data_IF_558951012540
#
_entry.id   IF_558951012540
#
_cell.length_a   1.000
_cell.length_b   1.000
_cell.length_c   1.000
_cell.angle_alpha   90.00
_cell.angle_beta   90.00
_cell.angle_gamma   90.00
#
_symmetry.space_group_name_H-M   'P 1'
#
loop_
_entity.id
_entity.type
_entity.pdbx_description
1 polymer ?
#
# COMPACT_ATOMS: atom_id res chain seq x y z
N UNK A 1 62.65 100.42 -3.26
CA UNK A 1 63.46 98.85 -2.25
C UNK A 1 62.98 98.81 -1.09
N UNK A 2 61.70 97.85 -1.44
CA UNK A 2 61.05 97.51 -0.78
C UNK A 2 60.87 95.70 -0.49
N UNK A 3 61.44 95.31 0.98
CA UNK A 3 61.19 94.09 1.00
C UNK A 3 59.97 93.70 1.49
N UNK A 4 58.78 93.05 1.06
CA UNK A 4 57.71 92.08 1.42
C UNK A 4 58.05 90.69 1.79
N UNK A 5 57.71 90.67 3.11
CA UNK A 5 57.54 89.77 3.74
C UNK A 5 56.28 88.88 3.69
N UNK A 6 56.27 87.46 3.18
CA UNK A 6 55.20 86.92 3.20
C UNK A 6 55.20 85.66 4.26
N UNK A 7 53.94 85.80 4.90
CA UNK A 7 53.92 84.73 5.90
C UNK A 7 53.11 83.66 5.48
N UNK A 8 53.89 82.58 5.65
CA UNK A 8 52.86 81.78 5.86
C UNK A 8 52.13 80.86 6.55
N UNK A 9 50.95 80.53 6.64
CA UNK A 9 49.87 80.08 7.03
C UNK A 9 49.72 78.35 6.93
N UNK A 10 50.29 77.74 8.01
CA UNK A 10 49.76 76.22 8.11
C UNK A 10 48.62 75.92 8.06
N UNK A 11 48.10 74.99 7.07
CA UNK A 11 46.57 74.88 7.33
C UNK A 11 46.57 73.40 7.81
N UNK A 12 46.16 73.38 9.23
CA UNK A 12 46.17 71.82 9.85
C UNK A 12 44.63 71.22 9.07
N UNK A 13 45.03 69.97 8.26
CA UNK A 13 43.88 68.53 7.54
C UNK A 13 43.88 68.17 9.09
N UNK A 14 42.71 68.10 9.80
CA UNK A 14 42.61 66.57 10.61
C UNK A 14 41.66 65.80 9.80
N UNK A 15 42.32 64.79 9.32
CA UNK A 15 41.84 63.50 8.48
C UNK A 15 40.39 62.78 9.61
N UNK A 16 39.30 63.55 9.48
CA UNK A 16 38.29 62.16 10.25
C UNK A 16 37.96 60.88 9.36
N UNK A 17 38.57 59.93 10.26
CA UNK A 17 38.30 58.31 9.78
C UNK A 17 36.98 58.30 9.98
N UNK A 18 36.00 58.06 9.07
CA UNK A 18 34.79 57.23 8.91
C UNK A 18 34.93 56.32 9.31
N UNK A 19 34.40 55.38 10.25
CA UNK A 19 34.34 53.96 10.41
C UNK A 19 33.08 53.61 9.91
N UNK A 20 32.77 53.13 8.59
CA UNK A 20 31.67 52.26 7.91
C UNK A 20 31.52 51.07 8.81
N UNK A 21 30.43 51.06 9.87
CA UNK A 21 29.94 50.11 10.50
C UNK A 21 29.25 49.14 9.24
N UNK A 22 29.98 47.97 8.50
CA UNK A 22 29.27 47.17 7.95
C UNK A 22 28.30 46.59 9.09
N UNK A 23 27.03 47.15 9.08
CA UNK A 23 26.30 45.80 9.52
C UNK A 23 25.80 44.75 8.66
N UNK A 24 26.34 43.83 8.91
CA UNK A 24 26.08 42.02 8.25
C UNK A 24 24.76 41.66 8.47
N UNK A 25 23.89 42.58 7.89
CA UNK A 25 22.28 41.82 8.11
C UNK A 25 22.24 40.53 7.95
N UNK A 26 22.45 39.51 8.96
CA UNK A 26 22.10 38.33 8.83
C UNK A 26 20.96 38.03 8.27
N UNK A 27 20.78 37.32 6.84
CA UNK A 27 20.05 36.47 6.22
C UNK A 27 19.14 35.63 7.33
N UNK A 28 17.72 35.98 7.65
CA UNK A 28 17.04 35.32 8.04
C UNK A 28 17.73 33.44 7.05
N UNK A 29 17.95 32.97 8.00
CA UNK A 29 17.74 31.33 7.74
C UNK A 29 17.03 30.96 7.04
N UNK A 30 16.53 30.61 5.94
CA UNK A 30 15.68 30.40 4.76
C UNK A 30 14.86 29.29 5.83
N UNK A 31 13.80 29.06 6.57
CA UNK A 31 13.03 28.28 7.55
C UNK A 31 12.88 27.18 6.40
N UNK A 32 13.57 25.90 7.05
CA UNK A 32 13.48 24.95 6.07
C UNK A 32 12.28 24.11 6.44
N UNK A 33 10.96 24.28 5.46
CA UNK A 33 9.56 23.93 5.63
C UNK A 33 9.73 22.22 6.04
N UNK A 34 8.19 21.78 6.45
CA UNK A 34 8.90 20.86 7.18
C UNK A 34 8.55 20.17 5.91
N UNK A 35 9.12 18.52 5.49
CA UNK A 35 8.66 17.96 4.57
C UNK A 35 6.94 17.64 4.70
N UNK A 36 6.89 17.13 5.93
CA UNK A 36 5.04 16.90 5.77
C UNK A 36 4.48 17.99 5.37
N UNK A 37 4.65 18.97 5.35
CA UNK A 37 3.62 20.35 4.53
C UNK A 37 3.95 20.58 2.89
N UNK A 38 4.71 19.93 2.19
CA UNK A 38 4.69 20.16 0.56
C UNK A 38 4.91 18.70 0.61
N UNK A 39 5.27 17.53 0.77
CA UNK A 39 4.90 15.96 0.20
C UNK A 39 3.51 15.57 0.42
N UNK A 40 3.49 14.78 -0.80
CA UNK A 40 2.21 14.51 -0.26
C UNK A 40 2.09 12.58 -0.94
N UNK A 41 1.17 12.45 -0.36
CA UNK A 41 0.93 10.80 -0.19
C UNK A 41 1.93 10.05 -1.50
N UNK A 42 1.13 10.46 -2.45
CA UNK A 42 1.64 9.79 -3.83
C UNK A 42 2.60 10.78 -4.05
N UNK A 43 3.40 11.12 -3.94
CA UNK A 43 4.97 11.36 -4.16
C UNK A 43 6.15 10.60 -3.00
N UNK A 44 5.53 9.88 -2.53
CA UNK A 44 6.25 8.69 -1.89
C UNK A 44 6.19 7.15 -2.63
N UNK A 45 7.44 6.44 -2.30
CA UNK A 45 7.00 4.88 -2.98
C UNK A 45 7.39 4.06 -1.28
N UNK A 46 6.77 2.98 -1.62
CA UNK A 46 6.59 2.31 -0.24
C UNK A 46 6.44 0.44 -0.68
N UNK A 47 6.76 -0.55 0.12
CA UNK A 47 7.22 -1.46 -0.34
C UNK A 47 5.74 -2.22 0.48
N UNK A 48 4.92 -3.12 -0.17
CA UNK A 48 3.71 -3.71 -0.31
C UNK A 48 3.89 -5.62 -0.21
N UNK A 49 3.12 -6.23 0.38
CA UNK A 49 2.76 -7.29 0.64
C UNK A 49 1.70 -7.91 -0.25
N UNK A 50 2.21 -8.71 -1.31
CA UNK A 50 0.80 -8.82 -1.99
C UNK A 50 0.64 -10.70 -1.21
N UNK A 51 -0.91 -10.63 -1.25
CA UNK A 51 -2.18 -11.72 -0.37
C UNK A 51 -1.05 -11.39 1.39
N UNK A 52 -0.88 -10.74 1.80
CA UNK A 52 -0.38 -10.33 3.09
C UNK A 52 -1.05 -10.89 4.22
N UNK A 53 -2.41 -11.19 4.03
CA UNK A 53 -2.57 -12.36 4.92
C UNK A 53 -2.29 -14.20 4.44
N UNK A 54 -1.32 -14.54 3.74
CA UNK A 54 -1.28 -15.42 3.29
C UNK A 54 -0.79 -16.55 3.94
N UNK A 55 -1.02 -17.62 5.29
CA UNK A 55 -0.05 -18.46 6.21
C UNK A 55 0.16 -19.74 5.22
N UNK A 56 0.21 -19.64 3.94
CA UNK A 56 0.79 -20.84 3.56
C UNK A 56 -0.31 -21.90 3.04
N UNK A 57 0.11 -22.62 2.22
CA UNK A 57 -0.47 -23.93 2.10
C UNK A 57 -0.78 -25.02 3.07
N UNK A 58 -2.09 -25.75 3.42
CA UNK A 58 -1.61 -26.40 4.29
C UNK A 58 -1.15 -27.86 4.13
N UNK A 59 -0.29 -28.53 5.01
CA UNK A 59 0.49 -29.37 4.57
C UNK A 59 0.02 -31.00 3.17
N UNK A 60 -1.20 -31.30 3.87
CA UNK A 60 -2.00 -32.12 3.17
C UNK A 60 -2.61 -31.50 1.39
N UNK A 61 -3.03 -30.22 2.15
CA UNK A 61 -3.30 -29.30 0.19
C UNK A 61 -1.85 -28.97 -0.37
N UNK A 62 -1.21 -29.18 0.25
CA UNK A 62 0.48 -28.81 -0.29
C UNK A 62 0.64 -30.05 -1.44
N UNK A 63 0.79 -31.29 -0.64
CA UNK A 63 1.37 -32.17 -0.96
C UNK A 63 0.21 -32.61 -2.19
N UNK A 64 -1.36 -32.88 -1.94
CA UNK A 64 -2.04 -32.57 -2.71
C UNK A 64 -1.87 -32.25 -4.63
N UNK A 65 -1.60 -30.50 -4.12
CA UNK A 65 -1.33 -29.83 -5.33
C UNK A 65 -0.04 -30.39 -5.84
N UNK A 66 1.28 -30.83 -5.14
CA UNK A 66 2.46 -31.15 -5.73
C UNK A 66 1.94 -32.51 -6.79
N UNK A 67 1.76 -33.06 -6.36
CA UNK A 67 1.01 -34.34 -7.13
C UNK A 67 -0.31 -34.25 -8.57
N UNK A 68 -1.22 -33.45 -8.48
CA UNK A 68 -1.89 -33.33 -8.99
C UNK A 68 -1.61 -32.30 -10.02
N UNK A 69 -1.60 -30.91 -9.51
CA UNK A 69 -1.19 -29.17 -9.84
C UNK A 69 -0.05 -28.69 -9.84
N UNK A 70 1.36 -29.12 -10.25
CA UNK A 70 2.71 -28.75 -9.32
C UNK A 70 3.03 -27.57 -9.97
N UNK A 71 2.20 -26.46 -11.12
CA UNK A 71 1.93 -25.74 -11.59
C UNK A 71 1.35 -24.31 -10.51
N UNK A 72 0.12 -25.26 -9.70
CA UNK A 72 -0.06 -24.47 -9.04
C UNK A 72 0.17 -23.79 -7.57
N UNK A 73 0.56 -25.29 -7.27
CA UNK A 73 2.05 -25.45 -6.13
C UNK A 73 2.55 -24.00 -5.81
N UNK A 74 3.46 -24.42 -7.57
CA UNK A 74 4.60 -23.42 -7.51
C UNK A 74 4.00 -22.08 -6.84
N UNK A 75 3.08 -21.41 -7.96
CA UNK A 75 3.07 -20.62 -7.92
C UNK A 75 2.13 -19.93 -6.37
N UNK A 76 1.77 -20.58 -5.64
CA UNK A 76 1.44 -20.38 -4.24
C UNK A 76 2.18 -20.61 -2.89
N UNK A 77 3.19 -21.38 -3.67
CA UNK A 77 4.76 -21.80 -2.53
C UNK A 77 5.20 -20.67 -1.81
N UNK A 78 4.60 -19.34 -1.21
CA UNK A 78 4.98 -18.81 -0.27
C UNK A 78 4.38 -18.53 0.75
N UNK A 79 4.62 -17.76 1.79
CA UNK A 79 4.14 -17.34 3.54
C UNK A 79 4.54 -16.19 3.77
N UNK A 80 3.40 -15.44 4.54
CA UNK A 80 4.00 -14.11 5.37
C UNK A 80 3.31 -14.18 6.97
N UNK A 81 4.21 -13.56 7.42
CA UNK A 81 3.99 -13.19 9.28
C UNK A 81 2.77 -12.42 9.26
N UNK A 82 2.66 -12.68 10.78
CA UNK A 82 1.26 -11.67 10.57
C UNK A 82 1.26 -10.51 10.64
N UNK A 83 0.32 -9.76 10.20
CA UNK A 83 0.07 -8.09 9.80
C UNK A 83 0.82 -7.24 10.91
N UNK A 84 1.09 -7.29 12.17
CA UNK A 84 1.64 -6.23 12.83
C UNK A 84 3.17 -6.53 12.37
N UNK A 85 4.25 -7.94 12.43
CA UNK A 85 5.04 -8.15 11.98
C UNK A 85 5.45 -7.80 10.26
N UNK A 86 4.99 -7.87 9.86
CA UNK A 86 4.87 -7.14 8.20
C UNK A 86 5.47 -5.83 8.39
N UNK A 87 4.30 -4.95 9.34
CA UNK A 87 4.14 -3.62 9.70
C UNK A 87 5.41 -3.25 10.30
N UNK A 88 6.48 -4.06 10.97
CA UNK A 88 7.15 -3.82 12.06
C UNK A 88 8.65 -4.03 11.26
N UNK A 89 8.24 -4.72 9.84
CA UNK A 89 9.62 -4.82 9.22
C UNK A 89 9.29 -3.86 7.75
N UNK A 90 8.49 -2.69 7.86
CA UNK A 90 8.91 -1.34 6.96
C UNK A 90 7.54 -1.94 5.91
N UNK A 91 6.62 -3.10 5.64
CA UNK A 91 6.32 -2.87 4.73
C UNK A 91 4.61 -1.25 5.12
N UNK A 92 4.02 -1.43 4.23
CA UNK A 92 3.34 -0.28 4.27
C UNK A 92 2.06 -0.13 2.91
N UNK A 93 2.44 -1.24 2.31
CA UNK A 93 0.59 -1.31 1.90
C UNK A 93 0.39 -3.12 2.20
N UNK A 94 -0.89 -3.46 2.86
CA UNK A 94 -0.88 -4.81 2.83
C UNK A 94 -2.27 -4.85 1.80
N UNK A 95 -2.33 -6.31 1.60
CA UNK A 95 -3.54 -6.96 0.45
C UNK A 95 -4.19 -8.07 1.44
N UNK A 96 -5.62 -7.90 1.40
CA UNK A 96 -6.42 -8.62 1.57
C UNK A 96 -7.68 -8.98 1.42
N UNK A 97 -7.65 -10.51 0.78
CA UNK A 97 -8.55 -11.30 -0.22
C UNK A 97 -10.01 -11.26 0.87
N UNK A 98 -10.94 -10.85 0.18
CA UNK A 98 -12.29 -10.92 1.25
C UNK A 98 -13.46 -11.78 0.25
N UNK A 99 -13.92 -12.57 1.23
CA UNK A 99 -15.34 -13.40 0.58
C UNK A 99 -16.46 -12.82 1.52
N UNK A 100 -17.86 -12.90 0.53
CA UNK A 100 -18.77 -11.91 1.18
C UNK A 100 -19.26 -13.31 2.29
N UNK A 101 -19.59 -13.39 3.31
CA UNK A 101 -20.47 -14.47 3.79
C UNK A 101 -21.49 -14.11 4.76
N UNK A 102 -22.89 -13.67 4.58
CA UNK A 102 -23.54 -12.74 5.00
C UNK A 102 -24.58 -13.12 5.95
N UNK A 103 -24.42 -14.80 5.88
CA UNK A 103 -25.19 -15.86 6.97
C UNK A 103 -24.39 -16.43 7.71
N UNK A 104 -22.72 -16.28 7.65
CA UNK A 104 -21.90 -17.11 8.33
C UNK A 104 -21.90 -18.51 7.66
N UNK A 105 -20.56 -19.02 8.04
CA UNK A 105 -20.63 -20.50 7.93
C UNK A 105 -20.14 -20.96 6.71
N UNK A 106 -20.35 -19.88 5.36
CA UNK A 106 -20.06 -20.44 3.71
C UNK A 106 -19.09 -21.29 3.71
N UNK A 107 -18.12 -20.87 4.40
CA UNK A 107 -16.77 -21.30 3.94
C UNK A 107 -15.98 -22.37 5.38
N UNK A 108 -16.95 -22.79 6.31
CA UNK A 108 -16.42 -23.38 7.87
C UNK A 108 -15.79 -24.70 7.39
N UNK A 109 -16.41 -25.41 6.75
CA UNK A 109 -15.94 -26.56 5.97
C UNK A 109 -15.21 -26.77 4.44
N UNK A 110 -14.29 -26.50 4.13
CA UNK A 110 -13.45 -25.99 2.70
C UNK A 110 -13.53 -27.66 2.50
N UNK A 111 -13.94 -27.99 1.25
CA UNK A 111 -13.64 -28.81 0.38
C UNK A 111 -12.28 -29.54 0.12
N UNK A 112 -11.19 -28.93 0.48
CA UNK A 112 -9.54 -29.24 0.67
C UNK A 112 -9.47 -30.26 1.42
N UNK A 113 -10.07 -30.49 2.52
CA UNK A 113 -10.68 -31.13 3.39
C UNK A 113 -10.54 -32.66 3.04
N UNK A 114 -11.58 -33.03 2.76
CA UNK A 114 -12.33 -33.87 1.76
C UNK A 114 -11.46 -34.74 1.39
N UNK A 115 -10.86 -33.63 -0.01
CA UNK A 115 -9.63 -33.99 -1.04
C UNK A 115 -8.44 -34.72 -0.33
N UNK A 116 -7.81 -34.04 0.89
CA UNK A 116 -6.52 -34.48 1.59
C UNK A 116 -6.83 -35.88 1.86
N UNK A 117 -8.00 -36.42 2.83
CA UNK A 117 -8.70 -37.72 3.46
C UNK A 117 -8.89 -38.56 2.36
N UNK A 118 -9.95 -38.28 0.79
CA UNK A 118 -10.13 -39.07 -0.05
C UNK A 118 -8.32 -39.26 -0.61
N UNK A 119 -7.54 -38.92 -0.70
CA UNK A 119 -6.11 -39.24 -0.96
C UNK A 119 -5.19 -39.89 -0.30
N UNK A 120 -5.77 -40.38 0.95
CA UNK A 120 -5.26 -41.11 1.92
C UNK A 120 -3.98 -40.11 2.39
N UNK A 121 -4.42 -38.76 2.81
CA UNK A 121 -3.07 -38.31 3.17
C UNK A 121 -3.60 -38.08 4.80
N UNK A 122 -2.36 -37.17 5.16
CA UNK A 122 -2.95 -36.90 6.83
C UNK A 122 -4.13 -35.67 7.10
N UNK A 123 -4.86 -35.57 7.59
CA UNK A 123 -5.39 -34.10 8.25
C UNK A 123 -4.66 -33.07 8.19
N UNK A 124 -4.83 -32.10 7.55
CA UNK A 124 -4.19 -31.11 7.99
C UNK A 124 -4.98 -30.27 9.47
N UNK A 125 -3.96 -29.56 9.78
CA UNK A 125 -4.58 -28.56 11.05
C UNK A 125 -5.52 -27.85 10.75
N UNK A 126 -6.63 -27.23 11.78
CA UNK A 126 -7.61 -26.63 11.97
C UNK A 126 -6.68 -25.34 11.68
N UNK A 127 -6.79 -24.25 10.45
CA UNK A 127 -5.91 -23.00 10.94
C UNK A 127 -6.61 -21.69 11.95
N UNK A 128 -8.18 -21.83 12.18
CA UNK A 128 -8.55 -20.73 12.87
C UNK A 128 -9.84 -21.62 13.91
N UNK A 129 -9.97 -21.04 14.90
CA UNK A 129 -11.17 -21.44 15.36
C UNK A 129 -12.66 -21.58 15.01
N UNK A 130 -13.34 -22.54 14.97
CA UNK A 130 -14.56 -23.06 13.61
C UNK A 130 -15.39 -22.15 14.19
N UNK A 131 -15.68 -21.49 15.06
CA UNK A 131 -16.58 -20.76 15.68
C UNK A 131 -16.64 -19.19 14.88
N UNK A 132 -15.24 -18.81 14.47
CA UNK A 132 -15.15 -17.46 13.78
C UNK A 132 -15.65 -17.73 12.49
N UNK A 133 -15.51 -18.81 11.76
CA UNK A 133 -16.03 -19.06 10.26
C UNK A 133 -17.40 -19.63 10.09
N UNK A 134 -18.15 -19.71 11.69
CA UNK A 134 -19.75 -19.54 11.47
C UNK A 134 -20.23 -18.31 11.77
N UNK A 135 -19.43 -17.38 11.80
CA UNK A 135 -20.22 -16.10 12.14
C UNK A 135 -20.01 -15.47 10.74
N UNK A 136 -21.66 -14.35 10.69
CA UNK A 136 -21.56 -13.55 9.54
C UNK A 136 -19.97 -12.42 9.37
N UNK A 137 -20.06 -12.02 8.24
CA UNK A 137 -19.07 -10.95 8.26
C UNK A 137 -17.68 -11.54 7.06
N UNK A 138 -17.00 -10.92 6.55
CA UNK A 138 -15.87 -11.20 5.41
C UNK A 138 -15.09 -12.15 6.39
N UNK A 139 -14.70 -13.16 5.31
CA UNK A 139 -13.72 -14.14 5.44
C UNK A 139 -12.67 -13.51 4.38
N UNK A 140 -10.66 -14.03 5.06
CA UNK A 140 -9.80 -13.54 4.53
C UNK A 140 -9.32 -14.66 4.03
N UNK A 141 -9.13 -15.36 2.93
CA UNK A 141 -8.25 -16.22 2.32
C UNK A 141 -8.28 -16.03 0.89
N UNK A 142 -7.41 -16.44 0.30
CA UNK A 142 -6.85 -16.70 -1.21
C UNK A 142 -7.66 -17.63 -2.28
N UNK A 143 -8.01 -18.57 -2.13
CA UNK A 143 -8.69 -19.77 -3.03
C UNK A 143 -9.70 -20.56 -1.98
N UNK A 144 -11.00 -20.03 -1.77
CA UNK A 144 -11.81 -20.96 -0.96
C UNK A 144 -11.56 -22.30 -1.52
N UNK A 145 -11.95 -23.57 -0.14
CA UNK A 145 -11.89 -24.99 -0.30
C UNK A 145 -10.29 -25.75 -0.25
N UNK A 146 -9.50 -24.75 -1.06
CA UNK A 146 -7.98 -25.07 -1.53
C UNK A 146 -6.93 -24.12 -0.46
N UNK A 147 -6.92 -23.06 -0.60
CA UNK A 147 -6.13 -22.35 -0.13
C UNK A 147 -7.06 -21.07 0.77
N UNK A 148 -7.15 -21.26 2.22
CA UNK A 148 -7.82 -20.78 2.73
C UNK A 148 -6.97 -20.19 4.13
N UNK A 149 -5.99 -20.81 4.44
CA UNK A 149 -5.30 -20.51 5.33
C UNK A 149 -5.08 -19.08 5.33
N UNK A 150 -4.96 -18.61 6.69
CA UNK A 150 -4.71 -17.30 6.65
C UNK A 150 -4.07 -16.60 8.17
N UNK A 151 -3.32 -15.42 8.31
CA UNK A 151 -2.93 -14.98 9.67
C UNK A 151 -3.94 -14.53 10.35
N UNK A 152 -4.66 -14.18 9.49
CA UNK A 152 -6.00 -13.39 10.76
C UNK A 152 -7.18 -13.68 9.94
N UNK A 153 -8.28 -14.20 10.89
CA UNK A 153 -9.96 -14.33 10.83
C UNK A 153 -10.53 -13.28 11.61
N UNK A 154 -11.57 -13.10 11.02
CA UNK A 154 -12.59 -12.33 10.26
C UNK A 154 -11.90 -11.31 9.98
N UNK A 155 -12.03 -10.71 8.55
CA UNK A 155 -11.72 -9.49 8.01
C UNK A 155 -11.74 -8.15 8.93
N UNK A 156 -12.68 -8.09 10.29
CA UNK A 156 -12.96 -7.09 11.32
C UNK A 156 -11.67 -7.06 12.32
N UNK A 157 -11.34 -8.57 12.89
CA UNK A 157 -9.80 -8.75 13.41
C UNK A 157 -7.93 -8.22 12.67
N UNK A 158 -7.95 -8.59 11.22
CA UNK A 158 -7.49 -8.55 10.70
C UNK A 158 -7.01 -6.66 10.79
N UNK A 159 -8.04 -5.73 10.25
CA UNK A 159 -8.44 -4.79 10.21
C UNK A 159 -7.70 -3.44 11.61
N UNK A 160 -8.18 -4.70 12.79
CA UNK A 160 -8.24 -4.59 14.30
C UNK A 160 -6.71 -4.71 14.64
N UNK A 161 -5.96 -5.75 14.19
CA UNK A 161 -4.38 -5.59 14.06
C UNK A 161 -4.03 -4.88 13.37
N UNK A 162 -3.97 -4.10 12.31
CA UNK A 162 -3.38 -3.02 11.53
C UNK A 162 -3.78 -1.28 12.62
N UNK A 163 -5.07 -1.87 13.15
CA UNK A 163 -5.36 -0.31 13.91
C UNK A 163 -4.91 -0.38 15.31
N UNK A 164 -4.14 -1.25 15.93
CA UNK A 164 -3.67 -1.26 17.35
C UNK A 164 -2.11 -1.03 17.04
N UNK A 165 -1.45 -1.60 15.35
CA UNK A 165 -0.26 -0.81 15.21
C UNK A 165 -0.51 0.18 14.98
N UNK A 166 -1.02 0.64 13.96
CA UNK A 166 -1.22 2.36 13.72
C UNK A 166 -1.31 3.34 15.10
N UNK A 167 -2.21 2.69 15.85
CA UNK A 167 -2.16 3.63 16.95
C UNK A 167 -0.99 3.69 17.87
N UNK A 168 0.00 2.52 17.65
CA UNK A 168 1.45 2.43 18.75
C UNK A 168 2.13 3.29 17.92
N UNK A 169 1.91 3.77 16.20
CA UNK A 169 3.18 4.21 15.92
C UNK A 169 2.53 5.37 14.75
N UNK A 170 1.95 6.46 15.65
CA UNK A 170 1.28 7.33 15.21
C UNK A 170 1.93 8.53 14.03
N UNK A 171 3.26 7.91 13.66
CA UNK A 171 3.92 8.90 12.71
C UNK A 171 4.22 8.10 11.60
N UNK A 172 4.04 6.87 11.09
CA UNK A 172 4.30 6.25 10.55
C UNK A 172 3.53 7.24 8.86
N UNK A 173 3.92 6.60 7.46
CA UNK A 173 3.58 7.27 6.52
C UNK A 173 2.21 6.33 6.59
N UNK A 174 1.03 6.80 5.37
CA UNK A 174 -0.14 5.33 5.12
C UNK A 174 -0.07 4.31 5.21
N UNK A 175 -0.53 3.65 5.61
CA UNK A 175 -0.71 2.31 5.36
C UNK A 175 -1.63 2.45 4.64
N UNK A 176 -1.48 1.23 2.71
CA UNK A 176 -2.50 1.14 2.20
C UNK A 176 -2.79 0.06 2.40
N UNK A 177 -4.11 -0.06 2.32
CA UNK A 177 -4.75 -1.86 2.55
C UNK A 177 -5.58 -2.01 1.25
N UNK A 178 -4.98 -2.78 0.27
CA UNK A 178 -5.45 -3.51 -0.80
C UNK A 178 -6.58 -4.38 -0.44
N UNK A 179 -7.89 -4.36 -1.19
CA UNK A 179 -8.64 -5.54 -0.62
C UNK A 179 -9.31 -5.62 -2.12
N UNK A 180 -8.92 -7.31 -2.31
CA UNK A 180 -9.24 -7.92 -3.01
C UNK A 180 -11.10 -8.74 -2.66
N UNK A 181 -11.63 -8.21 -3.84
CA UNK A 181 -13.19 -8.82 -3.71
C UNK A 181 -13.24 -10.09 -4.65
N UNK A 182 -13.19 -11.34 -3.48
CA UNK A 182 -13.11 -12.73 -4.60
C UNK A 182 -14.45 -12.73 -5.16
N UNK A 183 -14.36 -13.45 -5.74
CA UNK A 183 -15.39 -13.98 -6.43
C UNK A 183 -15.07 -15.37 -7.03
N UNK A 184 -16.34 -16.21 -7.60
CA UNK A 184 -16.08 -17.87 -8.25
C UNK A 184 -14.53 -18.05 -8.98
N UNK A 185 -13.85 -18.95 -8.21
CA UNK A 185 -12.43 -19.66 -8.48
C UNK A 185 -12.86 -20.59 -8.50
N UNK A 186 -12.55 -21.69 -9.58
CA UNK A 186 -12.42 -23.43 -9.16
C UNK A 186 -10.89 -23.17 -8.70
N UNK A 187 -10.41 -24.11 -8.09
CA UNK A 187 -9.22 -23.96 -6.80
C UNK A 187 -8.35 -25.06 -7.61
N UNK A 188 -8.52 -24.94 -9.48
CA UNK A 188 -7.52 -25.69 -9.99
C UNK A 188 -7.30 -27.28 -9.92
N UNK A 189 -8.15 -27.78 -9.48
CA UNK A 189 -7.92 -29.50 -9.29
C UNK A 189 -9.22 -30.08 -9.88
N UNK A 190 -8.93 -30.59 -10.54
CA UNK A 190 -9.81 -31.83 -11.16
C UNK A 190 -10.47 -32.38 -10.53
N UNK A 191 -11.92 -31.80 -10.13
CA UNK A 191 -12.89 -32.48 -9.66
C UNK A 191 -14.51 -32.72 -9.73
N UNK A 192 -15.07 -33.15 -9.50
CA UNK A 192 -15.71 -33.38 -9.47
C UNK A 192 -16.75 -33.92 -9.11
N UNK A 193 -16.36 -34.89 -7.89
CA UNK A 193 -17.86 -35.62 -6.87
C UNK A 193 -18.42 -34.83 -5.76
N UNK A 194 -17.69 -33.79 -5.71
CA UNK A 194 -18.59 -32.57 -4.69
C UNK A 194 -18.05 -31.36 -5.62
N UNK A 195 -19.03 -30.86 -5.46
CA UNK A 195 -19.43 -28.93 -5.57
C UNK A 195 -18.54 -28.53 -4.78
N UNK A 196 -17.16 -27.44 -5.72
CA UNK A 196 -16.82 -26.26 -5.12
C UNK A 196 -17.74 -25.50 -3.92
N UNK A 197 -17.56 -24.93 -3.01
CA UNK A 197 -18.01 -23.32 -2.25
C UNK A 197 -18.24 -22.35 -3.16
N UNK A 198 -19.69 -22.21 -3.74
CA UNK A 198 -19.74 -21.06 -3.92
C UNK A 198 -20.07 -19.93 -3.59
N UNK A 199 -19.30 -19.07 -3.84
CA UNK A 199 -19.03 -17.12 -3.29
C UNK A 199 -20.05 -16.67 -2.92
N UNK A 200 -20.25 -15.98 -2.40
CA UNK A 200 -21.81 -15.19 -2.14
C UNK A 200 -21.46 -13.64 -3.46
N UNK A 201 -22.62 -13.53 -4.08
CA UNK A 201 -21.91 -12.39 -5.07
C UNK A 201 -22.19 -10.96 -4.50
N UNK A 202 -20.86 -10.68 -5.02
CA UNK A 202 -20.85 -8.91 -4.70
C UNK A 202 -22.26 -8.32 -5.35
N UNK A 203 -23.01 -7.26 -4.61
CA UNK A 203 -24.27 -6.68 -4.65
C UNK A 203 -24.11 -5.24 -4.14
N UNK A 204 -24.49 -4.29 -4.67
CA UNK A 204 -24.08 -3.01 -3.72
C UNK A 204 -24.47 -2.87 -2.06
N UNK A 205 -25.27 -4.00 -1.82
CA UNK A 205 -25.96 -3.77 -0.47
C UNK A 205 -24.35 -4.81 0.17
N UNK A 206 -23.72 -5.52 -0.30
CA UNK A 206 -22.79 -6.47 0.21
C UNK A 206 -21.44 -5.29 0.30
N UNK A 207 -21.40 -4.38 -0.63
CA UNK A 207 -20.09 -3.36 -0.55
C UNK A 207 -21.10 -2.27 0.62
N UNK A 208 -21.92 -2.39 0.52
CA UNK A 208 -22.71 -1.41 2.15
C UNK A 208 -22.04 -2.15 3.50
N UNK A 209 -22.13 -3.28 3.50
CA UNK A 209 -21.89 -4.15 4.81
C UNK A 209 -19.90 -4.18 4.96
N UNK A 210 -19.24 -4.13 3.55
CA UNK A 210 -18.01 -3.84 3.74
C UNK A 210 -17.21 -2.25 4.14
N UNK A 211 -18.28 -1.49 3.70
CA UNK A 211 -17.79 -0.13 4.08
C UNK A 211 -18.50 0.31 5.73
N UNK A 212 -19.46 -0.49 5.95
CA UNK A 212 -19.93 -0.41 7.27
C UNK A 212 -18.80 -1.43 8.41
N UNK A 213 -18.32 -3.09 7.66
CA UNK A 213 -17.10 -2.94 9.19
C UNK A 213 -15.62 -2.45 9.09
N UNK A 214 -15.09 -1.80 8.02
CA UNK A 214 -14.15 -0.96 7.99
C UNK A 214 -14.58 0.08 8.50
N UNK A 215 -15.73 0.62 8.84
CA UNK A 215 -16.01 2.10 9.48
C UNK A 215 -16.67 1.84 11.32
N UNK A 216 -16.54 0.73 11.35
CA UNK A 216 -16.88 -0.20 12.73
C UNK A 216 -15.11 -0.13 13.30
N UNK A 217 -14.43 -0.02 12.38
CA UNK A 217 -12.82 -0.05 13.47
C UNK A 217 -12.33 1.23 13.14
N UNK A 218 -12.24 1.85 11.97
CA UNK A 218 -11.21 3.14 11.70
C UNK A 218 -12.28 4.39 11.24
N UNK A 219 -12.23 4.96 12.74
CA UNK A 219 -13.20 6.29 12.37
C UNK A 219 -12.30 6.75 11.04
N UNK A 220 -13.49 8.00 11.25
CA UNK A 220 -13.03 8.88 9.53
C UNK A 220 -11.94 9.99 9.92
N UNK A 221 -11.21 10.30 10.88
CA UNK A 221 -10.00 10.61 11.31
C UNK A 221 -8.93 9.94 11.06
N UNK A 222 -9.24 8.66 11.29
CA UNK A 222 -7.80 7.84 10.79
C UNK A 222 -8.12 7.55 9.68
N UNK A 223 -9.16 7.49 8.51
CA UNK A 223 -8.59 7.35 7.07
C UNK A 223 -8.79 8.48 6.58
N UNK A 224 -7.79 7.88 5.26
CA UNK A 224 -8.07 8.50 4.41
C UNK A 224 -9.18 8.18 2.86
N UNK A 225 -10.59 8.93 2.88
CA UNK A 225 -11.52 8.42 1.69
C UNK A 225 -11.45 9.25 0.77
N UNK A 226 -12.44 8.38 -0.57
CA UNK A 226 -12.45 9.59 -1.73
C UNK A 226 -12.96 10.61 -1.39
N UNK A 227 -13.89 11.15 -0.89
CA UNK A 227 -14.17 12.28 -0.14
C UNK A 227 -13.56 13.15 0.58
N UNK A 228 -12.58 13.46 0.98
CA UNK A 228 -11.02 13.91 1.49
C UNK A 228 -10.46 14.35 0.33
N UNK A 229 -10.05 13.54 -0.34
CA UNK A 229 -9.43 13.93 -2.26
C UNK A 229 -10.31 14.11 -2.82
N UNK A 230 -11.42 14.17 -2.82
CA UNK A 230 -12.34 14.59 -3.66
C UNK A 230 -12.48 15.74 -3.67
N UNK A 231 -12.32 16.83 -2.18
CA UNK A 231 -13.02 18.04 -1.81
C UNK A 231 -14.29 18.81 -2.37
N UNK A 232 -14.06 19.84 -2.74
CA UNK A 232 -14.94 20.06 -3.75
C UNK A 232 -15.08 19.95 -5.25
N UNK A 233 -13.92 19.26 -5.40
CA UNK A 233 -13.83 19.32 -6.98
C UNK A 233 -15.58 17.92 -7.16
N UNK A 234 -15.88 18.12 -8.65
CA UNK A 234 -16.49 17.24 -9.27
C UNK A 234 -16.51 16.09 -9.49
N UNK A 235 -15.17 15.93 -9.71
CA UNK A 235 -14.58 14.40 -9.82
C UNK A 235 -13.40 13.87 -8.58
N UNK A 236 -12.93 12.89 -8.81
CA UNK A 236 -11.52 12.60 -8.01
C UNK A 236 -10.54 12.75 -9.38
N UNK A 237 -10.90 12.27 -10.33
CA UNK A 237 -10.15 12.42 -11.49
C UNK A 237 -9.36 13.84 -11.43
N UNK A 238 -10.13 14.57 -11.80
CA UNK A 238 -10.33 16.29 -11.18
C UNK A 238 -9.02 16.73 -10.22
N UNK A 239 -9.87 16.16 -8.93
CA UNK A 239 -8.88 16.11 -7.32
C UNK A 239 -7.41 16.12 -7.93
N UNK A 240 -7.27 14.90 -7.93
CA UNK A 240 -5.76 14.30 -7.91
C UNK A 240 -5.02 15.35 -8.94
N UNK A 241 -5.34 15.16 -10.58
CA UNK A 241 -4.47 15.99 -11.40
C UNK A 241 -4.53 17.41 -10.85
N UNK A 242 -5.82 18.07 -10.47
CA UNK A 242 -5.46 19.31 -10.14
C UNK A 242 -4.42 20.11 -9.17
N UNK A 243 -5.62 18.86 -7.68
CA UNK A 243 -4.63 19.72 -6.44
C UNK A 243 -4.13 18.75 -5.55
N UNK A 244 -4.39 17.38 -5.93
CA UNK A 244 -3.37 16.37 -6.07
C UNK A 244 -3.62 15.80 -4.61
N UNK A 245 -3.29 14.24 -4.19
CA UNK A 245 -3.44 13.88 -2.77
C UNK A 245 -3.04 14.79 -1.32
N UNK A 246 -3.76 14.51 -0.67
CA UNK A 246 -3.27 14.96 1.04
C UNK A 246 -1.56 15.10 1.17
N UNK A 247 -1.25 15.90 1.62
CA UNK A 247 0.35 16.00 2.31
C UNK A 247 0.25 14.93 3.75
N UNK A 248 1.53 14.68 3.82
CA UNK A 248 1.97 13.85 4.64
C UNK A 248 1.76 14.14 6.19
N UNK A 249 1.56 15.34 6.19
CA UNK A 249 1.43 16.31 7.54
C UNK A 249 -0.44 15.74 7.93
N UNK A 250 -1.22 15.88 7.01
CA UNK A 250 -2.97 15.47 7.11
C UNK A 250 -2.68 13.73 6.71
N UNK A 251 -1.75 13.04 6.53
CA UNK A 251 -1.90 11.82 6.02
C UNK A 251 -1.37 10.49 7.69
N UNK A 252 -0.27 10.82 8.14
CA UNK A 252 0.34 10.51 8.96
C UNK A 252 -0.77 9.66 10.13
N UNK A 253 -0.40 8.49 10.77
CA UNK A 253 -1.15 7.51 11.34
C UNK A 253 -2.36 6.96 10.73
N UNK A 254 -2.81 7.44 9.73
CA UNK A 254 -3.70 6.75 8.82
C UNK A 254 -3.74 5.67 7.54
N UNK A 255 -4.78 5.02 7.34
CA UNK A 255 -4.89 4.23 6.37
C UNK A 255 -5.74 4.79 5.37
N UNK A 256 -5.48 3.96 4.00
CA UNK A 256 -6.64 4.82 3.03
C UNK A 256 -6.33 2.80 2.19
N UNK A 257 -7.88 3.06 2.02
CA UNK A 257 -8.28 1.46 1.71
C UNK A 257 -8.48 1.54 -0.25
N UNK A 258 -7.97 0.56 -0.95
CA UNK A 258 -7.94 0.49 -2.16
C UNK A 258 -8.40 -0.80 -2.77
N UNK A 259 -9.41 -0.97 -3.95
CA UNK A 259 -9.97 -1.85 -4.31
C UNK A 259 -9.12 -2.38 -5.47
N UNK A 260 -8.94 -3.82 -5.36
CA UNK A 260 -7.86 -4.44 -6.31
C UNK A 260 -8.66 -4.58 -7.79
N UNK A 261 -10.24 -5.45 -7.69
CA UNK A 261 -10.73 -5.45 -8.87
C UNK A 261 -11.40 -4.56 -9.48
N UNK A 262 -10.96 -4.31 -10.94
CA UNK A 262 -11.88 -3.06 -11.80
C UNK A 262 -13.09 -3.45 -11.68
N UNK A 263 -13.62 -4.26 -12.27
CA UNK A 263 -15.23 -5.35 -12.02
C UNK A 263 -16.01 -4.73 -11.49
N UNK A 264 -15.64 -4.19 -9.93
CA UNK A 264 -16.22 -4.31 -8.49
C UNK A 264 -16.19 -2.68 -8.66
N UNK A 265 -15.65 -1.99 -9.43
CA UNK A 265 -16.02 -0.58 -9.41
C UNK A 265 -16.95 -0.25 -9.47
N UNK A 266 -17.50 -0.10 -10.89
CA UNK A 266 -19.35 0.16 -11.14
C UNK A 266 -20.49 -0.13 -10.32
N UNK A 267 -19.99 -1.74 -9.88
CA UNK A 267 -21.02 -1.92 -8.28
C UNK A 267 -20.81 -1.23 -7.30
N UNK A 268 -19.89 -1.17 -6.83
CA UNK A 268 -19.71 -0.17 -5.63
C UNK A 268 -19.95 1.37 -5.85
N UNK A 269 -19.99 1.97 -6.72
CA UNK A 269 -20.23 3.02 -7.45
C UNK A 269 -22.04 3.52 -7.37
N UNK A 270 -22.81 2.18 -7.96
CA UNK A 270 -23.82 2.66 -7.77
C UNK A 270 -24.80 3.04 -6.68
N UNK A 271 -25.48 4.75 -7.16
CA UNK A 271 -25.97 5.52 -5.75
C UNK A 271 -25.03 6.71 -5.48
N UNK A 272 -23.42 6.15 -5.67
CA UNK A 272 -22.40 6.98 -5.26
C UNK A 272 -20.85 7.54 -6.36
N UNK A 273 -21.92 8.63 -7.10
CA UNK A 273 -21.03 9.16 -8.04
C UNK A 273 -19.98 9.95 -7.73
N UNK A 274 -18.64 9.26 -8.42
CA UNK A 274 -17.22 9.49 -8.08
C UNK A 274 -17.03 9.30 -6.23
N UNK A 275 -17.72 7.93 -6.08
CA UNK A 275 -17.21 7.55 -4.76
C UNK A 275 -17.20 8.16 -3.47
N UNK A 276 -18.87 9.16 -3.89
CA UNK A 276 -19.49 9.76 -2.37
C UNK A 276 -19.84 9.05 -1.47
N UNK A 277 -19.39 9.44 -0.14
CA UNK A 277 -19.93 8.60 0.88
C UNK A 277 -19.30 7.18 0.93
N UNK A 278 -18.79 6.62 -0.03
CA UNK A 278 -17.30 5.68 0.11
C UNK A 278 -16.24 5.69 0.93
N UNK A 279 -15.68 4.57 1.45
CA UNK A 279 -14.64 4.35 1.97
C UNK A 279 -12.96 3.91 0.94
N UNK A 280 -13.60 3.17 0.24
CA UNK A 280 -12.34 2.59 -1.26
C UNK A 280 -12.06 3.18 -2.19
N UNK A 281 -10.63 3.55 -2.54
CA UNK A 281 -10.85 4.23 -3.75
C UNK A 281 -10.61 2.84 -4.77
N UNK A 282 -11.58 2.97 -5.90
CA UNK A 282 -11.78 1.62 -6.72
C UNK A 282 -10.01 1.80 -7.92
N UNK A 283 -9.72 0.70 -8.55
CA UNK A 283 -9.18 0.50 -9.63
C UNK A 283 -9.99 0.58 -10.91
N UNK A 284 -9.19 2.19 -11.20
CA UNK A 284 -10.81 2.97 -12.05
C UNK A 284 -9.40 3.66 -13.48
N UNK A 285 -10.01 3.51 -14.52
CA UNK A 285 -9.70 3.27 -15.41
C UNK A 285 -9.32 5.24 -15.69
N UNK A 286 -8.33 5.35 -15.82
CA UNK A 286 -7.93 7.18 -15.84
C UNK A 286 -8.50 8.02 -16.85
N UNK A 287 -8.98 9.36 -16.13
CA UNK A 287 -10.06 10.33 -16.70
C UNK A 287 -12.07 9.70 -16.23
N UNK A 288 -11.98 8.77 -15.87
CA UNK A 288 -13.20 8.63 -15.15
C UNK A 288 -13.44 9.03 -13.70
N UNK A 289 -14.73 9.49 -13.39
CA UNK A 289 -14.88 10.16 -12.55
C UNK A 289 -13.89 10.25 -10.99
N UNK A 290 -14.75 8.03 -11.37
CA UNK A 290 -13.76 7.75 -9.70
C UNK A 290 -11.80 7.01 -9.99
N UNK A 291 -11.63 8.07 -10.79
CA UNK A 291 -10.43 7.96 -11.17
C UNK A 291 -9.19 8.82 -10.26
N UNK A 292 -8.34 7.82 -9.54
CA UNK A 292 -7.75 8.09 -7.86
C UNK A 292 -6.66 7.18 -8.61
N UNK A 293 -6.82 5.88 -8.38
CA UNK A 293 -5.97 4.68 -8.08
C UNK A 293 -6.37 3.81 -9.39
N UNK A 294 -4.99 3.19 -9.56
CA UNK A 294 -4.68 2.00 -11.02
C UNK A 294 -3.55 1.09 -10.76
N UNK A 295 -4.19 0.18 -10.70
CA UNK A 295 -3.12 -1.21 -10.67
C UNK A 295 -2.25 -0.97 -12.53
N UNK A 296 -1.15 -1.26 -12.33
CA UNK A 296 -0.43 -1.64 -13.43
C UNK A 296 0.69 -3.04 -13.26
N UNK A 297 -0.26 -3.88 -12.96
CA UNK A 297 0.13 -5.29 -12.25
C UNK A 297 1.64 -5.78 -13.36
N UNK A 298 1.69 -5.79 -14.50
CA UNK A 298 2.49 -6.22 -15.71
C UNK A 298 4.07 -5.40 -15.39
N UNK A 299 3.77 -4.20 -14.65
CA UNK A 299 5.09 -3.33 -14.61
C UNK A 299 5.85 -2.92 -16.01
N UNK A 300 4.74 -2.33 -16.89
CA UNK A 300 5.22 -1.60 -17.67
C UNK A 300 5.42 0.11 -17.25
N UNK A 301 6.82 0.22 -17.20
CA UNK A 301 7.38 1.17 -16.73
C UNK A 301 6.91 2.83 -17.76
N UNK A 302 6.87 2.62 -18.34
CA UNK A 302 6.69 3.87 -19.36
C UNK A 302 4.40 4.08 -19.07
N UNK A 303 3.83 3.44 -18.75
CA UNK A 303 2.34 3.51 -18.39
C UNK A 303 2.52 4.20 -17.16
N UNK A 304 3.15 3.10 -16.08
CA UNK A 304 3.51 3.71 -14.42
C UNK A 304 3.42 5.03 -14.48
N UNK A 305 5.23 5.51 -15.02
CA UNK A 305 5.81 7.00 -15.06
C UNK A 305 4.63 8.41 -15.79
N UNK A 306 3.82 7.18 -16.89
CA UNK A 306 2.88 8.38 -17.27
C UNK A 306 1.77 8.73 -16.41
N UNK A 307 1.29 7.65 -15.78
CA UNK A 307 0.30 7.69 -14.98
C UNK A 307 0.54 8.94 -13.71
N UNK A 308 1.37 8.00 -12.72
CA UNK A 308 2.33 8.81 -12.00
C UNK A 308 2.28 10.70 -12.22
N UNK A 309 3.26 10.82 -13.28
CA UNK A 309 3.14 11.68 -13.28
C UNK A 309 2.05 12.97 -13.71
N UNK A 310 0.90 12.13 -14.42
CA UNK A 310 -0.36 12.83 -14.11
C UNK A 310 -1.05 13.17 -12.72
N UNK A 311 -0.69 12.21 -11.59
CA UNK A 311 -1.07 12.00 -10.39
C UNK A 311 -1.90 11.53 -9.69
N UNK A 312 -1.67 10.22 -9.96
CA UNK A 312 -2.70 9.10 -9.63
C UNK A 312 -1.55 8.26 -8.94
N UNK A 313 -2.54 7.81 -7.94
CA UNK A 313 -1.83 6.57 -7.14
C UNK A 313 -1.32 5.21 -8.18
N UNK A 314 -0.75 4.68 -8.25
CA UNK A 314 0.07 3.78 -9.01
C UNK A 314 0.25 2.38 -7.86
N UNK A 315 -0.25 1.25 -8.17
CA UNK A 315 0.39 0.02 -7.62
C UNK A 315 0.82 -1.11 -8.96
N UNK A 316 1.87 -1.47 -8.55
CA UNK A 316 2.43 -2.35 -9.43
C UNK A 316 3.07 -3.25 -8.33
N UNK A 317 3.02 -4.96 -9.53
CA UNK A 317 3.69 -6.03 -8.97
C UNK A 317 5.04 -6.39 -9.60
N UNK A 318 5.82 -6.37 -8.39
CA UNK A 318 7.65 -6.39 -8.44
C UNK A 318 8.03 -8.12 -8.75
N UNK A 319 6.65 -9.00 -8.84
CA UNK A 319 7.41 -10.66 -9.00
C UNK A 319 5.85 -10.77 -9.15
N UNK A 320 5.40 -12.21 -9.80
CA UNK A 320 4.22 -13.01 -10.09
C UNK A 320 4.86 -14.73 -9.75
N UNK A 321 3.70 -15.21 -9.29
CA UNK A 321 3.32 -16.94 -8.88
C UNK A 321 4.69 -17.32 -8.94
N UNK A 322 5.65 -16.81 -7.69
CA UNK A 322 7.06 -17.23 -7.40
C UNK A 322 8.38 -16.97 -8.69
N UNK A 323 8.07 -16.98 -10.03
CA UNK A 323 8.62 -17.22 -10.98
C UNK A 323 10.04 -15.97 -10.88
N UNK A 324 9.84 -15.02 -10.73
CA UNK A 324 11.17 -13.84 -10.19
C UNK A 324 11.96 -14.23 -9.21
N UNK A 325 11.16 -14.73 -8.14
CA UNK A 325 11.86 -15.30 -7.25
C UNK A 325 12.56 -16.44 -7.34
N UNK A 326 12.13 -17.41 -7.97
CA UNK A 326 12.63 -18.23 -8.16
C UNK A 326 13.76 -18.63 -8.88
N UNK A 327 13.83 -17.78 -9.92
CA UNK A 327 15.01 -17.80 -10.52
C UNK A 327 16.17 -16.73 -10.34
N UNK A 328 15.81 -15.60 -9.16
CA UNK A 328 16.63 -14.45 -8.96
C UNK A 328 16.53 -13.32 -10.30
N UNK A 329 15.39 -13.29 -10.89
CA UNK A 329 15.77 -12.41 -11.63
C UNK A 329 14.90 -11.17 -11.00
N UNK A 330 15.83 -9.97 -11.31
CA UNK A 330 15.57 -8.55 -10.53
C UNK A 330 15.21 -7.64 -11.72
N UNK A 331 15.34 -7.87 -12.67
CA UNK A 331 14.66 -6.94 -14.00
C UNK A 331 13.15 -6.63 -13.55
N UNK A 332 12.02 -7.20 -13.29
CA UNK A 332 11.15 -6.55 -12.99
C UNK A 332 10.82 -6.25 -11.92
N UNK A 333 11.59 -6.71 -11.02
CA UNK A 333 11.73 -5.49 -9.54
C UNK A 333 12.02 -4.35 -9.24
N UNK A 334 13.14 -4.20 -10.43
CA UNK A 334 13.82 -2.80 -10.64
C UNK A 334 13.58 -2.06 -11.90
N UNK A 335 13.04 -2.39 -12.32
CA UNK A 335 11.80 -1.76 -13.59
C UNK A 335 10.08 -1.26 -12.97
N UNK A 336 10.05 -2.08 -12.06
CA UNK A 336 8.74 -1.48 -11.12
C UNK A 336 9.49 -0.49 -10.38
N UNK A 337 10.34 -0.35 -8.90
CA UNK A 337 11.06 0.33 -8.31
C UNK A 337 11.47 1.77 -9.05
N UNK A 338 12.13 1.58 -10.41
CA UNK A 338 12.34 2.62 -11.26
C UNK A 338 11.23 3.66 -12.04
N UNK A 339 9.96 3.20 -12.12
CA UNK A 339 8.80 3.76 -12.93
C UNK A 339 8.44 4.64 -11.85
N UNK A 340 8.52 4.98 -10.55
CA UNK A 340 7.76 5.53 -9.85
C UNK A 340 6.64 5.24 -9.38
N UNK A 341 5.62 4.07 -9.17
CA UNK A 341 4.84 3.27 -8.78
C UNK A 341 4.41 3.76 -7.06
N UNK A 342 3.72 4.12 -6.17
CA UNK A 342 3.72 4.35 -5.17
C UNK A 342 3.76 3.43 -4.31
N UNK A 343 3.44 2.11 -4.70
CA UNK A 343 3.23 1.21 -4.23
C UNK A 343 3.71 0.01 -5.30
N UNK A 344 4.80 -0.50 -4.32
CA UNK A 344 5.35 -1.64 -5.26
C UNK A 344 5.48 -3.07 -4.53
N UNK A 345 4.15 -4.00 -4.88
CA UNK A 345 3.75 -5.16 -4.43
C UNK A 345 4.78 -5.91 -4.25
N UNK A 346 4.34 -7.26 -3.55
CA UNK A 346 5.66 -8.71 -3.80
C UNK A 346 5.36 -9.60 -3.26
N UNK A 347 5.90 -10.61 -3.21
CA UNK A 347 5.43 -11.78 -2.25
C UNK A 347 6.44 -11.99 -1.41
N UNK A 348 7.72 -11.34 -1.71
CA UNK A 348 9.05 -11.34 -1.24
C UNK A 348 9.26 -9.80 -0.61
N UNK A 349 8.36 -9.72 0.51
CA UNK A 349 8.97 -7.85 1.00
C UNK A 349 10.05 -8.01 2.00
N UNK A 350 10.57 -6.87 2.33
CA UNK A 350 11.93 -6.73 3.57
C UNK A 350 11.90 -7.50 4.81
N UNK A 351 12.98 -8.76 4.39
CA UNK A 351 12.99 -9.59 5.51
C UNK A 351 12.33 -10.78 5.02
N UNK A 352 11.59 -11.37 4.34
CA UNK A 352 11.50 -12.25 3.76
C UNK A 352 11.80 -12.63 2.60
N UNK A 353 13.32 -13.37 2.72
CA UNK A 353 14.21 -13.04 1.05
C UNK A 353 13.67 -14.77 0.48
N UNK A 354 13.41 -14.73 -0.95
CA UNK A 354 12.93 -16.13 -1.54
C UNK A 354 13.84 -17.24 -1.02
N UNK A 355 13.60 -18.64 -0.35
CA UNK A 355 14.56 -19.33 -0.12
C UNK A 355 15.36 -20.00 -1.15
N UNK A 356 15.01 -20.01 -2.38
CA UNK A 356 15.60 -20.27 -3.64
C UNK A 356 16.75 -19.83 -3.84
N UNK A 357 16.70 -18.01 -4.03
CA UNK A 357 17.84 -17.62 -4.52
C UNK A 357 17.90 -16.25 -3.90
N UNK A 358 17.51 -16.17 -2.27
CA UNK A 358 17.25 -14.91 -1.94
C UNK A 358 16.59 -13.84 -2.05
N UNK A 359 16.19 -13.81 -3.28
CA UNK A 359 15.04 -12.45 -3.75
C UNK A 359 14.74 -12.06 -3.08
N UNK A 360 14.33 -10.80 -2.74
CA UNK A 360 13.78 -10.06 -2.29
C UNK A 360 13.38 -8.51 -2.58
N UNK A 361 12.07 -7.89 -2.21
CA UNK A 361 12.03 -6.47 -2.62
C UNK A 361 12.19 -5.30 -2.03
N UNK A 362 13.06 -4.74 -1.99
CA UNK A 362 13.27 -3.73 -0.60
C UNK A 362 13.51 -2.45 -0.82
N UNK A 363 13.40 -1.28 -0.31
CA UNK A 363 13.86 0.28 -0.40
C UNK A 363 15.64 0.31 0.08
N UNK A 364 16.29 0.86 -1.04
CA UNK A 364 18.02 1.54 -0.44
C UNK A 364 17.58 1.48 1.05
N UNK A 365 18.87 0.89 1.72
CA UNK A 365 19.66 1.32 3.16
C UNK A 365 18.30 0.70 3.85
N UNK A 366 17.09 -0.21 3.58
CA UNK A 366 16.39 -0.59 4.74
C UNK A 366 15.37 0.92 5.25
N UNK A 367 15.02 1.67 3.81
CA UNK A 367 13.73 2.48 4.02
C UNK A 367 12.85 1.78 4.09
N UNK A 368 11.53 2.56 5.17
CA UNK A 368 10.01 2.35 4.98
C UNK A 368 9.54 2.72 4.10
N UNK A 369 9.90 3.83 3.64
CA UNK A 369 9.48 4.80 2.85
C UNK A 369 10.42 5.60 1.82
N UNK A 370 10.75 6.36 0.53
CA UNK A 370 11.65 6.73 -0.33
C UNK A 370 10.38 8.05 -0.42
N UNK A 371 11.28 9.13 -1.09
CA UNK A 371 10.94 9.59 -1.99
C UNK A 371 10.54 9.30 -3.64
N UNK A 372 9.83 9.63 -4.32
CA UNK A 372 9.20 9.23 -5.43
C UNK A 372 9.95 9.16 -6.44
N UNK A 373 10.34 8.86 -7.27
CA UNK A 373 11.70 8.86 -8.28
C UNK A 373 11.38 9.38 -9.09
N UNK A 374 9.59 9.85 -9.19
CA UNK A 374 9.18 10.35 -10.57
C UNK A 374 8.68 11.73 -10.31
N UNK A 375 7.91 11.98 -9.35
CA UNK A 375 7.08 13.22 -8.63
C UNK A 375 7.51 13.86 -7.57
N UNK A 376 8.01 13.48 -6.84
CA UNK A 376 8.57 13.80 -5.83
C UNK A 376 9.15 15.45 -5.77
N UNK A 377 8.76 16.50 -5.06
CA UNK A 377 9.67 17.67 -4.80
C UNK A 377 10.77 17.57 -4.77
N UNK A 378 11.88 18.62 -5.13
CA UNK A 378 13.21 19.08 -4.45
C UNK A 378 13.35 18.83 -2.92
N UNK A 379 12.15 19.26 -2.16
CA UNK A 379 12.43 19.37 -0.70
C UNK A 379 12.20 18.11 -0.68
N UNK A 380 12.17 16.71 -0.93
CA UNK A 380 11.80 15.47 -0.57
C UNK A 380 12.94 14.62 0.19
N UNK A 381 12.81 14.51 1.16
CA UNK A 381 14.46 13.75 1.81
C UNK A 381 13.83 12.30 2.72
N UNK A 382 14.60 11.45 2.44
CA UNK A 382 13.81 10.28 2.68
C UNK A 382 13.92 9.91 4.07
N UNK A 383 15.14 10.21 4.83
CA UNK A 383 15.33 10.39 6.16
C UNK A 383 14.27 11.21 6.85
N UNK A 384 13.18 11.83 6.63
CA UNK A 384 12.10 12.61 6.94
C UNK A 384 10.86 12.24 6.93
N UNK A 385 10.79 10.81 5.74
CA UNK A 385 9.72 9.88 5.89
C UNK A 385 8.84 9.42 7.25
N UNK A 386 9.95 8.68 7.37
CA UNK A 386 9.29 7.45 7.80
C UNK A 386 10.84 7.17 8.95
N UNK A 387 11.39 6.77 10.13
CA UNK A 387 12.46 6.77 10.89
C UNK A 387 12.83 5.17 10.25
N UNK A 388 13.89 5.04 10.10
CA UNK A 388 14.32 3.73 10.21
C UNK A 388 14.07 3.34 10.97
N UNK A 389 13.89 1.36 11.01
CA UNK A 389 13.37 0.72 11.94
C UNK A 389 14.42 0.32 12.39
N UNK A 390 14.57 0.12 14.03
CA UNK A 390 15.34 -0.21 15.06
C UNK A 390 15.44 -1.73 14.70
N UNK A 391 16.37 -2.30 14.22
CA UNK A 391 16.96 -3.66 13.74
C UNK A 391 17.21 -4.23 15.79
#
# INVERSE_FOLDING_TARGET
>A
MDFAVKRLRLASAVEGIFLIAMCAGAQPAARTRNPDDTVRINQIQVIGSHNSYHAGLLPGIAKLLQQKRPDVFASLDYAHPDLATQLNHGVRQLELDIFADSRGGLYAHPLGTKLVAQAGLPADPVPYPEDVMLKPGFKVMHVQDIDYASVCQPFVACLETVRAWSNAHPQHVPIFILVETKGIRDGGLPDTEHPWTVPEPWTPSVFDALDAEIRSVFSPDKMITPDQVRGRNHTLDQAVRKHGWPTLKKARGKVIFLMDQAWAGPIYMEGHPALRGRVLFTNATPGHPDGAFVEENDGNAKVITALVRRGYLVRAQADSDTVEARTGDVRRRDRVLSSGAQIVSTDYPPFEPARWSGYVVALPDGLTAQCNPVNAPSTCVNSWLEPALSH
#
